data_IF_371065967846
#
_entry.id   IF_371065967846
#
_cell.length_a   1.000
_cell.length_b   1.000
_cell.length_c   1.000
_cell.angle_alpha   90.00
_cell.angle_beta   90.00
_cell.angle_gamma   90.00
#
_symmetry.space_group_name_H-M   'P 1'
#
loop_
_entity.id
_entity.type
_entity.pdbx_description
1 polymer ?
#
# COMPACT_ATOMS: atom_id res chain seq x y z
N UNK A 1 -5.46 -20.52 38.17
CA UNK A 1 -5.40 -18.79 37.28
C UNK A 1 -6.27 -17.82 37.61
N UNK A 2 -5.93 -16.98 38.13
CA UNK A 2 -6.19 -15.89 38.85
C UNK A 2 -7.36 -15.10 38.49
N UNK A 3 -8.68 -14.96 38.93
CA UNK A 3 -9.94 -14.61 37.99
C UNK A 3 -9.70 -13.33 37.51
N UNK A 4 -8.95 -12.46 38.21
CA UNK A 4 -8.24 -10.87 37.38
C UNK A 4 -7.74 -10.84 36.11
N UNK A 5 -6.76 -11.90 35.98
CA UNK A 5 -6.19 -12.35 34.66
C UNK A 5 -7.34 -12.60 33.58
N UNK A 6 -8.54 -13.51 34.07
CA UNK A 6 -9.26 -13.96 32.83
C UNK A 6 -10.10 -13.11 32.61
N UNK A 7 -10.48 -11.87 33.56
CA UNK A 7 -11.66 -10.76 32.93
C UNK A 7 -11.02 -9.62 32.05
N UNK A 8 -9.23 -9.98 32.29
CA UNK A 8 -9.00 -8.57 31.55
C UNK A 8 -8.83 -9.19 30.37
N UNK A 9 -8.71 -10.69 30.15
CA UNK A 9 -8.58 -11.06 28.97
C UNK A 9 -9.80 -11.42 27.80
N UNK A 10 -11.09 -11.60 28.61
CA UNK A 10 -12.40 -11.03 28.14
C UNK A 10 -12.98 -9.41 27.54
N UNK A 11 -12.44 -8.46 28.30
CA UNK A 11 -12.26 -7.46 27.97
C UNK A 11 -11.68 -6.81 26.62
N UNK A 12 -10.32 -7.97 27.05
CA UNK A 12 -9.70 -7.14 25.50
C UNK A 12 -10.09 -7.67 24.33
N UNK A 13 -10.25 -9.34 24.45
CA UNK A 13 -11.20 -9.86 23.32
C UNK A 13 -12.51 -9.10 22.90
N UNK A 14 -13.44 -8.50 23.95
CA UNK A 14 -14.68 -7.90 23.63
C UNK A 14 -14.25 -6.77 22.66
N UNK A 15 -13.21 -5.81 23.31
CA UNK A 15 -12.70 -4.57 22.64
C UNK A 15 -12.00 -4.94 21.05
N UNK A 16 -10.95 -5.99 21.18
CA UNK A 16 -10.59 -6.42 19.55
C UNK A 16 -11.68 -6.59 18.38
N UNK A 17 -12.46 -7.02 19.12
CA UNK A 17 -14.28 -7.92 18.08
C UNK A 17 -14.69 -6.55 17.76
N UNK A 18 -14.81 -5.26 18.86
CA UNK A 18 -15.47 -4.45 18.72
C UNK A 18 -14.90 -3.09 17.31
N UNK A 19 -13.56 -3.59 17.43
CA UNK A 19 -12.37 -2.87 17.09
C UNK A 19 -13.02 -3.65 15.45
N UNK A 20 -12.94 -4.93 15.15
CA UNK A 20 -13.22 -5.66 14.14
C UNK A 20 -14.28 -5.30 13.34
N UNK A 21 -15.36 -5.08 14.14
CA UNK A 21 -16.61 -5.16 13.81
C UNK A 21 -16.63 -3.41 13.10
N UNK A 22 -15.95 -2.38 13.62
CA UNK A 22 -16.18 -0.72 13.17
C UNK A 22 -15.62 -0.87 11.66
N UNK A 23 -14.51 -1.81 11.55
CA UNK A 23 -13.57 -1.95 10.41
C UNK A 23 -14.47 -2.28 9.24
N UNK A 24 -14.62 -3.49 9.52
CA UNK A 24 -15.78 -3.77 8.61
C UNK A 24 -17.24 -3.45 8.07
N UNK A 25 -18.01 -2.65 8.87
CA UNK A 25 -18.66 -1.36 9.01
C UNK A 25 -18.88 -0.68 8.21
N UNK A 26 -16.69 0.29 8.34
CA UNK A 26 -16.41 1.00 7.49
C UNK A 26 -15.80 0.86 6.15
N UNK A 27 -15.41 -0.49 6.02
CA UNK A 27 -15.30 -1.04 4.54
C UNK A 27 -16.88 -1.15 3.46
N UNK A 28 -17.88 -1.84 4.22
CA UNK A 28 -19.21 -2.18 3.66
C UNK A 28 -19.68 -0.70 3.49
N UNK A 29 -19.63 0.42 3.98
CA UNK A 29 -19.83 1.36 3.97
C UNK A 29 -19.40 2.25 3.15
N UNK A 30 -17.90 2.27 2.83
CA UNK A 30 -17.38 2.85 1.89
C UNK A 30 -17.11 2.41 0.75
N UNK A 31 -18.05 1.15 0.42
CA UNK A 31 -17.86 -0.16 -0.41
C UNK A 31 -19.19 0.62 -1.61
N UNK A 32 -20.17 1.54 -0.78
CA UNK A 32 -21.29 1.78 -1.59
C UNK A 32 -21.40 3.12 -1.55
N UNK A 33 -22.09 3.67 -3.35
CA UNK A 33 -21.95 5.63 -3.31
C UNK A 33 -22.06 6.32 -2.34
N UNK A 34 -23.76 6.14 -1.81
CA UNK A 34 -24.26 6.56 -0.43
C UNK A 34 -23.29 6.46 0.51
N UNK A 35 -22.75 5.36 1.08
CA UNK A 35 -22.16 5.59 2.01
C UNK A 35 -20.70 6.63 2.12
N UNK A 36 -20.43 6.28 0.59
CA UNK A 36 -18.59 7.41 0.65
C UNK A 36 -19.41 8.67 0.40
N UNK A 37 -20.87 9.14 0.09
CA UNK A 37 -21.19 10.48 0.41
C UNK A 37 -21.85 11.26 1.77
N UNK A 38 -22.03 10.36 2.75
CA UNK A 38 -22.17 10.45 3.82
C UNK A 38 -21.18 10.14 4.90
N UNK A 39 -20.00 9.84 4.24
CA UNK A 39 -19.11 9.27 5.24
C UNK A 39 -18.90 9.95 6.41
N UNK A 40 -19.27 9.67 7.99
CA UNK A 40 -18.84 10.05 8.82
C UNK A 40 -19.13 9.16 10.05
N UNK A 41 -18.92 9.63 11.57
CA UNK A 41 -18.31 8.88 12.36
C UNK A 41 -19.76 8.24 12.78
N UNK A 42 -21.02 9.05 12.64
CA UNK A 42 -21.79 8.92 12.82
C UNK A 42 -22.80 7.82 11.96
N UNK A 43 -22.12 7.78 10.76
CA UNK A 43 -22.84 6.64 9.71
C UNK A 43 -22.13 5.51 9.77
N UNK A 44 -20.37 5.62 10.16
CA UNK A 44 -19.70 4.36 10.89
C UNK A 44 -20.41 3.58 12.04
N UNK A 45 -21.35 3.96 13.23
CA UNK A 45 -21.34 3.72 14.03
C UNK A 45 -22.78 2.95 13.95
N UNK A 46 -23.59 4.22 13.25
CA UNK A 46 -25.22 3.26 13.20
C UNK A 46 -24.91 2.05 11.75
N UNK A 47 -23.90 2.06 10.93
CA UNK A 47 -23.70 0.74 10.14
C UNK A 47 -22.90 -0.34 10.80
N UNK A 48 -22.42 0.06 12.00
CA UNK A 48 -21.48 -1.17 13.09
C UNK A 48 -22.34 -1.31 13.98
N UNK A 49 -23.42 -1.31 14.14
CA UNK A 49 -24.10 -1.37 15.46
C UNK A 49 -23.69 -1.04 16.94
N UNK A 50 -23.00 0.32 16.71
CA UNK A 50 -22.50 0.74 18.25
C UNK A 50 -22.54 2.05 18.21
N UNK A 51 -22.39 2.49 19.64
CA UNK A 51 -22.90 3.62 20.04
C UNK A 51 -21.41 4.51 18.88
N UNK A 52 -21.70 6.11 19.30
CA UNK A 52 -20.51 7.07 18.31
C UNK A 52 -19.58 7.25 19.56
N UNK A 53 -19.85 7.26 20.72
CA UNK A 53 -18.35 7.32 21.53
C UNK A 53 -17.54 6.07 21.81
N UNK A 54 -18.15 5.21 21.27
CA UNK A 54 -17.27 3.79 20.86
C UNK A 54 -16.43 3.66 20.05
N UNK A 55 -16.51 4.49 18.89
CA UNK A 55 -15.70 4.68 17.44
C UNK A 55 -14.74 5.90 18.12
N UNK A 56 -15.19 6.51 18.90
CA UNK A 56 -13.69 7.86 19.32
C UNK A 56 -13.26 7.01 20.49
N UNK A 57 -13.54 6.29 21.26
CA UNK A 57 -12.92 5.28 22.42
C UNK A 57 -11.42 4.61 21.35
N UNK A 58 -12.35 3.70 20.38
CA UNK A 58 -11.57 2.55 19.71
C UNK A 58 -10.19 3.48 19.07
N UNK A 59 -10.73 4.72 18.33
CA UNK A 59 -10.29 5.41 17.36
C UNK A 59 -9.42 6.77 17.12
N UNK A 60 -9.69 7.15 18.57
CA UNK A 60 -10.01 8.53 18.76
C UNK A 60 -10.27 9.58 17.74
N UNK A 61 -10.39 9.43 16.03
CA UNK A 61 -10.79 10.34 15.57
C UNK A 61 -11.01 9.46 13.74
N UNK A 62 -11.62 10.76 13.24
CA UNK A 62 -11.90 10.00 11.49
C UNK A 62 -10.63 9.43 11.08
N UNK A 63 -9.50 9.88 11.80
CA UNK A 63 -8.34 9.83 10.49
C UNK A 63 -7.47 8.37 11.22
N UNK A 64 -7.78 7.99 12.61
CA UNK A 64 -7.34 6.59 13.08
C UNK A 64 -8.02 5.96 12.75
N UNK A 65 -9.41 5.87 12.24
CA UNK A 65 -9.90 4.87 11.63
C UNK A 65 -9.41 4.62 10.76
N UNK A 66 -9.34 5.58 9.67
CA UNK A 66 -9.01 5.36 7.99
C UNK A 66 -7.33 4.58 8.35
N UNK A 67 -7.06 5.13 9.22
CA UNK A 67 -6.00 4.64 9.36
C UNK A 67 -5.77 2.83 9.91
N UNK A 68 -6.89 2.78 10.88
CA UNK A 68 -7.12 1.37 11.02
C UNK A 68 -7.45 0.96 10.08
N UNK A 69 -8.27 1.28 8.92
CA UNK A 69 -8.72 0.88 7.71
C UNK A 69 -7.89 0.03 7.14
N UNK A 70 -6.91 0.64 6.66
CA UNK A 70 -5.66 0.70 5.74
C UNK A 70 -4.98 -0.57 6.16
N UNK A 71 -4.43 -0.52 7.67
CA UNK A 71 -4.37 -1.86 8.05
C UNK A 71 -4.59 -2.85 8.10
N UNK A 72 -6.20 -3.00 8.44
CA UNK A 72 -7.05 -4.26 7.67
C UNK A 72 -7.03 -4.22 6.52
N UNK A 73 -6.67 -3.86 5.50
CA UNK A 73 -6.73 -3.51 3.85
C UNK A 73 -5.48 -4.16 3.85
N UNK A 74 -4.01 -3.87 4.09
CA UNK A 74 -3.20 -4.89 3.93
C UNK A 74 -2.89 -6.10 4.67
N UNK A 75 -3.29 -6.09 6.01
CA UNK A 75 -3.51 -7.33 6.63
C UNK A 75 -4.16 -9.06 5.98
N UNK A 76 -5.30 -8.27 5.38
CA UNK A 76 -6.14 -8.88 4.38
C UNK A 76 -5.31 -9.97 3.46
N UNK A 77 -4.31 -8.98 2.81
CA UNK A 77 -3.57 -9.36 1.16
C UNK A 77 -2.28 -9.80 1.29
N UNK A 78 -1.67 -9.11 2.69
CA UNK A 78 -0.56 -9.63 3.06
C UNK A 78 -0.42 -10.51 4.29
N UNK A 79 -0.38 -11.88 3.63
CA UNK A 79 -0.51 -13.12 4.11
C UNK A 79 1.07 -13.38 4.62
N UNK A 80 2.17 -12.59 5.17
CA UNK A 80 3.76 -12.75 5.27
C UNK A 80 4.21 -12.47 4.11
N UNK A 81 3.60 -12.37 3.10
CA UNK A 81 4.34 -12.21 1.78
C UNK A 81 5.50 -11.02 1.79
N UNK A 82 4.92 -10.19 2.42
CA UNK A 82 6.07 -8.61 2.43
C UNK A 82 7.44 -9.32 3.28
N UNK A 83 6.78 -9.47 4.54
CA UNK A 83 8.13 -10.32 5.52
C UNK A 83 9.12 -11.66 4.70
N UNK A 84 8.18 -12.64 3.68
CA UNK A 84 9.49 -13.42 2.76
C UNK A 84 9.98 -12.73 1.81
N UNK A 85 9.43 -11.55 0.97
CA UNK A 85 10.08 -10.24 -0.08
C UNK A 85 11.20 -10.04 0.67
N UNK A 86 11.19 -9.47 1.85
CA UNK A 86 12.71 -9.01 2.83
C UNK A 86 13.45 -10.25 3.18
N UNK A 87 13.36 -11.60 3.25
CA UNK A 87 13.87 -12.75 3.65
C UNK A 87 14.56 -13.44 1.92
N UNK A 88 13.50 -12.98 1.07
CA UNK A 88 14.21 -13.45 -0.41
C UNK A 88 15.70 -13.12 -0.54
N UNK A 89 16.72 -14.10 -0.46
CA UNK A 89 17.86 -14.01 -1.15
C UNK A 89 18.24 -13.41 -2.24
N UNK A 90 17.56 -13.38 -3.37
CA UNK A 90 17.11 -12.89 -4.48
C UNK A 90 16.22 -11.84 -4.64
N UNK A 91 17.22 -10.44 -5.01
CA UNK A 91 16.06 -8.95 -4.18
C UNK A 91 15.62 -8.50 -5.41
N UNK A 92 15.98 -9.23 -6.59
CA UNK A 92 14.76 -8.95 -8.00
C UNK A 92 13.37 -9.53 -7.77
N UNK A 93 14.04 -10.85 -6.94
CA UNK A 93 12.66 -11.75 -6.56
C UNK A 93 11.80 -11.00 -5.95
N UNK A 94 12.41 -10.31 -4.93
CA UNK A 94 11.79 -9.65 -3.45
C UNK A 94 11.13 -8.94 -4.32
N UNK A 95 11.45 -7.73 -5.19
CA UNK A 95 10.60 -7.10 -5.97
C UNK A 95 9.69 -7.16 -6.61
N UNK A 96 9.30 -8.39 -7.26
CA UNK A 96 9.11 -8.73 -7.93
C UNK A 96 7.44 -9.16 -7.24
N UNK A 97 7.52 -9.99 -5.62
CA UNK A 97 6.87 -10.33 -4.39
C UNK A 97 6.12 -8.53 -4.41
N UNK A 98 7.03 -8.25 -3.64
CA UNK A 98 6.75 -6.54 -3.43
C UNK A 98 5.45 -6.16 -4.12
N UNK A 99 5.65 -5.53 -5.74
CA UNK A 99 4.70 -5.78 -6.36
C UNK A 99 3.71 -6.38 -6.34
N UNK A 100 3.48 -7.99 -6.37
CA UNK A 100 2.40 -8.59 -6.21
C UNK A 100 1.16 -8.55 -5.07
N UNK A 101 2.18 -8.01 -4.17
CA UNK A 101 1.03 -7.95 -2.54
C UNK A 101 0.57 -6.84 -2.82
N UNK A 102 1.02 -5.31 -3.40
CA UNK A 102 -0.01 -3.85 -3.90
C UNK A 102 -0.94 -4.61 -4.79
N UNK A 103 -0.49 -5.06 -6.00
CA UNK A 103 -1.76 -5.17 -6.77
C UNK A 103 -2.65 -6.15 -6.01
N UNK A 104 -2.52 -7.07 -5.44
CA UNK A 104 -3.67 -7.86 -5.16
C UNK A 104 -4.25 -7.17 -4.03
N UNK A 105 -3.66 -6.52 -3.01
CA UNK A 105 -4.20 -5.07 -2.66
C UNK A 105 -4.84 -3.67 -3.43
N UNK A 106 -4.40 -3.56 -4.29
CA UNK A 106 -4.90 -2.48 -5.33
C UNK A 106 -6.74 -2.69 -5.75
N UNK A 107 -6.02 -4.16 -6.25
CA UNK A 107 -7.46 -5.02 -7.38
C UNK A 107 -8.58 -5.38 -6.37
N UNK A 108 -8.31 -5.84 -4.54
CA UNK A 108 -9.65 -6.46 -4.08
C UNK A 108 -10.68 -5.09 -4.00
N UNK A 109 -9.91 -4.29 -3.30
CA UNK A 109 -10.38 -3.21 -2.28
C UNK A 109 -10.42 -1.84 -3.25
N UNK A 110 -10.38 -1.78 -4.67
CA UNK A 110 -10.10 -0.62 -5.64
C UNK A 110 -11.17 0.26 -4.93
N UNK A 111 -12.47 0.01 -5.38
CA UNK A 111 -13.86 1.52 -4.78
C UNK A 111 -13.40 1.50 -3.75
N UNK A 112 -13.19 0.68 -2.68
CA UNK A 112 -12.81 1.75 -1.16
C UNK A 112 -11.60 2.74 -1.17
N UNK A 113 -10.46 1.92 -1.62
CA UNK A 113 -9.43 2.82 -2.15
C UNK A 113 -9.22 4.04 -2.60
N UNK A 114 -9.60 4.10 -3.84
CA UNK A 114 -10.06 5.21 -4.89
C UNK A 114 -11.25 6.03 -3.73
N UNK A 115 -11.62 5.93 -2.82
CA UNK A 115 -12.97 6.80 -2.06
C UNK A 115 -12.40 6.70 -1.16
N UNK A 116 -11.23 6.47 -0.15
CA UNK A 116 -10.77 7.14 0.82
C UNK A 116 -9.46 7.93 0.28
N UNK A 117 -9.05 7.66 -1.02
CA UNK A 117 -8.23 8.81 -1.32
C UNK A 117 -8.47 9.80 -1.68
N UNK A 118 -10.04 10.03 -2.23
CA UNK A 118 -11.07 10.99 -2.27
C UNK A 118 -10.88 11.89 -1.17
N UNK A 119 -11.54 11.23 -0.50
CA UNK A 119 -11.63 12.12 1.40
C UNK A 119 -10.59 12.53 1.18
N UNK A 120 -9.01 12.20 1.17
CA UNK A 120 -8.10 12.24 1.91
C UNK A 120 -7.57 13.64 1.00
N UNK A 121 -8.33 13.97 -0.53
CA UNK A 121 -7.90 14.61 -0.99
C UNK A 121 -8.87 16.36 -0.15
N UNK A 122 -9.83 16.13 0.19
CA UNK A 122 -10.87 16.92 0.82
C UNK A 122 -10.85 17.69 2.62
N UNK A 123 -9.75 16.20 3.07
CA UNK A 123 -9.81 16.46 4.65
C UNK A 123 -8.15 16.42 4.79
N UNK A 124 -7.36 17.44 5.58
CA UNK A 124 -6.37 17.10 5.96
C UNK A 124 -5.78 16.07 6.87
N UNK A 125 -6.41 15.76 7.70
CA UNK A 125 -6.46 14.76 8.53
C UNK A 125 -6.22 13.60 8.35
N UNK A 126 -7.99 13.03 7.06
CA UNK A 126 -7.21 11.98 6.42
C UNK A 126 -6.24 11.90 5.27
N UNK A 127 -5.55 12.76 4.62
CA UNK A 127 -4.40 13.32 4.33
C UNK A 127 -3.11 12.53 4.83
N UNK A 128 -2.90 13.32 5.94
CA UNK A 128 -1.89 12.72 6.73
C UNK A 128 -1.72 10.98 7.06
N UNK A 129 -3.26 10.49 7.11
CA UNK A 129 -2.55 8.87 7.05
C UNK A 129 -3.04 7.81 6.34
N UNK A 130 -3.24 8.46 4.87
CA UNK A 130 -2.89 8.00 3.78
C UNK A 130 -1.28 8.25 3.60
N UNK A 131 -0.93 9.60 4.04
CA UNK A 131 0.62 9.56 3.47
C UNK A 131 1.83 8.99 4.86
N UNK A 132 1.03 8.42 5.82
CA UNK A 132 1.62 7.98 6.62
C UNK A 132 2.15 6.11 5.87
N UNK A 133 1.14 5.63 5.49
CA UNK A 133 0.67 4.18 4.62
C UNK A 133 1.57 4.43 3.08
N UNK A 134 1.71 5.29 2.83
CA UNK A 134 2.61 5.77 1.48
C UNK A 134 3.98 5.85 1.80
N UNK A 135 4.86 6.21 3.16
CA UNK A 135 5.69 6.97 3.37
C UNK A 135 6.32 4.80 4.11
N UNK A 136 5.20 4.36 4.85
CA UNK A 136 5.90 2.55 5.25
C UNK A 136 6.20 2.34 3.52
N UNK A 137 4.78 2.26 2.89
CA UNK A 137 5.79 1.50 1.29
C UNK A 137 7.03 1.93 0.49
N UNK A 138 7.15 3.20 0.38
CA UNK A 138 8.35 4.07 0.03
C UNK A 138 9.59 3.02 0.59
N UNK A 139 9.59 3.31 2.17
CA UNK A 139 10.02 2.70 3.14
C UNK A 139 10.85 1.21 2.65
N UNK A 140 9.57 0.25 2.47
CA UNK A 140 9.99 -1.40 2.59
C UNK A 140 10.57 -1.40 0.74
N UNK A 141 9.92 -0.48 -0.10
CA UNK A 141 10.58 -0.71 -1.18
C UNK A 141 11.88 0.01 -1.54
N UNK A 142 12.33 0.84 -0.51
CA UNK A 142 13.73 1.44 -0.55
C UNK A 142 14.83 0.26 -0.16
N UNK A 143 14.08 -0.22 0.88
CA UNK A 143 15.02 -1.32 1.52
C UNK A 143 15.25 -2.70 0.49
N UNK A 144 14.25 -3.13 -0.80
CA UNK A 144 14.69 -3.99 -1.63
C UNK A 144 15.29 -3.22 -2.88
N UNK A 145 15.32 -2.25 -2.94
CA UNK A 145 16.20 -1.52 -4.05
C UNK A 145 17.18 -1.37 -3.85
N UNK A 146 17.75 -1.32 -2.59
CA UNK A 146 19.13 -0.80 -2.05
C UNK A 146 20.20 -2.52 -2.27
N UNK A 147 18.83 -3.43 -1.83
CA UNK A 147 19.75 -5.17 -1.61
C UNK A 147 19.88 -4.94 -3.17
N UNK A 148 18.88 -4.99 -4.21
CA UNK A 148 18.87 -5.11 -5.82
C UNK A 148 20.23 -4.40 -6.66
N UNK A 149 20.52 -2.57 -5.99
CA UNK A 149 21.89 -2.25 -5.98
C UNK A 149 22.81 -2.97 -5.34
N UNK A 150 23.33 -3.70 -4.54
CA UNK A 150 23.96 -4.36 -4.58
C UNK A 150 24.04 -6.02 -4.55
N UNK A 151 23.13 -6.34 -5.74
CA UNK A 151 23.50 -7.61 -6.02
C UNK A 151 23.75 -7.43 -7.50
N UNK A 152 23.04 -6.30 -8.52
CA UNK A 152 22.94 -6.03 -9.31
C UNK A 152 23.77 -5.01 -9.91
N UNK A 153 24.30 -4.02 -9.27
CA UNK A 153 25.04 -3.05 -9.52
C UNK A 153 24.08 -1.73 -9.77
N UNK A 154 24.33 -0.54 -10.07
CA UNK A 154 24.00 0.77 -10.19
C UNK A 154 22.94 0.23 -11.14
N UNK A 155 21.71 1.06 -10.65
CA UNK A 155 20.33 1.32 -12.04
C UNK A 155 20.84 2.05 -13.32
N UNK A 156 20.33 1.74 -13.93
CA UNK A 156 20.60 3.13 -15.00
C UNK A 156 19.96 4.48 -14.89
N UNK A 157 19.43 4.79 -14.13
CA UNK A 157 19.15 6.24 -13.66
C UNK A 157 20.68 6.38 -12.88
N UNK A 158 21.12 8.06 -13.47
CA UNK A 158 22.04 8.29 -12.43
C UNK A 158 21.74 8.74 -11.26
N UNK A 159 20.98 8.48 -10.37
CA UNK A 159 20.34 8.60 -9.19
C UNK A 159 19.86 7.14 -8.57
N UNK A 160 20.04 6.62 -7.62
CA UNK A 160 19.34 6.02 -6.68
C UNK A 160 17.68 5.97 -6.43
N UNK A 161 17.41 7.86 -6.05
CA UNK A 161 16.26 8.45 -6.05
C UNK A 161 15.85 8.40 -6.28
N UNK A 162 16.04 8.75 -8.36
CA UNK A 162 15.12 8.53 -8.98
C UNK A 162 15.14 6.97 -9.28
N UNK A 163 15.29 6.13 -9.30
CA UNK A 163 15.27 4.74 -9.52
C UNK A 163 13.93 4.72 -8.33
N UNK A 164 13.67 4.65 -7.17
CA UNK A 164 13.66 4.68 -6.22
C UNK A 164 11.92 5.74 -6.56
N UNK A 165 11.86 6.52 -7.13
CA UNK A 165 10.58 7.14 -7.07
C UNK A 165 9.72 7.09 -8.25
N UNK A 166 10.85 6.54 -9.34
CA UNK A 166 9.94 5.82 -10.51
C UNK A 166 9.39 4.21 -9.97
N UNK A 167 9.69 3.65 -9.70
CA UNK A 167 9.39 2.31 -8.85
C UNK A 167 8.26 2.60 -8.05
N UNK A 168 8.25 3.54 -6.70
CA UNK A 168 7.67 3.89 -6.17
C UNK A 168 5.94 4.39 -6.72
N UNK A 169 5.99 5.17 -7.98
CA UNK A 169 4.98 5.64 -8.78
C UNK A 169 4.28 4.66 -9.74
N UNK A 170 5.46 3.63 -9.96
CA UNK A 170 4.77 2.56 -11.20
C UNK A 170 3.91 1.26 -9.68
N UNK A 171 4.42 1.91 -8.61
CA UNK A 171 3.70 0.31 -7.55
C UNK A 171 2.56 1.45 -6.97
N UNK A 172 2.18 2.55 -7.32
CA UNK A 172 1.01 3.24 -6.75
C UNK A 172 -0.21 3.07 -6.65
N UNK A 173 -1.01 3.04 -6.00
CA UNK A 173 -2.94 3.03 -6.52
C UNK A 173 -3.13 3.74 -7.31
N UNK A 174 -2.44 4.87 -8.10
CA UNK A 174 -3.27 5.49 -9.50
C UNK A 174 -2.22 4.91 -10.13
N UNK A 175 -1.01 4.77 -10.05
CA UNK A 175 -0.87 4.01 -11.42
C UNK A 175 -1.35 2.64 -11.55
N UNK A 176 -2.23 2.03 -10.48
CA UNK A 176 -2.89 0.61 -11.01
C UNK A 176 -4.14 0.96 -11.45
N UNK A 177 -4.80 1.97 -10.63
CA UNK A 177 -6.00 2.66 -11.23
C UNK A 177 -6.14 2.69 -12.96
N UNK A 178 -5.05 4.20 -13.13
CA UNK A 178 -5.17 3.94 -13.94
C UNK A 178 -5.43 2.96 -15.19
N UNK A 179 -3.85 1.87 -15.27
CA UNK A 179 -3.46 1.05 -15.96
C UNK A 179 -4.60 -0.33 -15.84
N UNK A 180 -5.29 -0.18 -14.78
CA UNK A 180 -6.68 -0.99 -14.97
C UNK A 180 -7.99 -0.95 -15.34
N UNK A 181 -7.86 0.96 -15.87
CA UNK A 181 -9.01 1.02 -16.48
C UNK A 181 -10.74 0.40 -16.19
N UNK A 182 -11.21 0.48 -16.84
CA UNK A 182 -12.50 -0.54 -16.85
C UNK A 182 -12.79 -2.01 -16.62
N UNK A 183 -11.76 -2.47 -17.56
CA UNK A 183 -11.91 -3.85 -18.15
C UNK A 183 -10.18 -4.34 -18.24
N UNK A 184 -9.46 -3.92 -17.90
CA UNK A 184 -8.56 -4.83 -17.76
C UNK A 184 -8.11 -5.82 -16.44
N UNK A 185 -7.57 -6.64 -16.61
CA UNK A 185 -7.46 -7.74 -15.06
C UNK A 185 -6.25 -7.29 -14.49
N UNK A 186 -6.05 -7.52 -13.10
CA UNK A 186 -5.36 -7.29 -12.44
C UNK A 186 -3.98 -7.72 -12.89
N UNK A 187 -4.01 -9.28 -12.83
CA UNK A 187 -2.99 -9.57 -13.77
C UNK A 187 -2.07 -9.46 -15.02
N UNK A 188 -2.85 -8.72 -15.44
CA UNK A 188 -1.80 -7.99 -16.81
C UNK A 188 -1.50 -6.79 -16.20
N UNK A 189 -2.17 -5.87 -15.60
CA UNK A 189 -1.80 -4.96 -14.61
C UNK A 189 -0.21 -5.40 -13.76
N UNK A 190 -0.10 -6.47 -13.05
CA UNK A 190 0.94 -6.76 -12.53
C UNK A 190 2.13 -6.80 -13.58
N UNK A 191 2.08 -7.97 -14.64
CA UNK A 191 2.50 -7.88 -15.46
C UNK A 191 3.30 -6.66 -15.94
N UNK A 192 2.52 -5.83 -16.53
CA UNK A 192 2.88 -4.63 -17.22
C UNK A 192 3.88 -3.88 -16.01
N UNK A 193 3.45 -4.03 -14.82
CA UNK A 193 4.34 -3.31 -13.73
C UNK A 193 5.58 -3.69 -13.59
N UNK A 194 5.80 -5.00 -13.55
CA UNK A 194 6.59 -5.89 -13.58
C UNK A 194 7.79 -5.73 -14.38
N UNK A 195 7.59 -5.67 -15.16
CA UNK A 195 8.44 -5.54 -16.77
C UNK A 195 8.54 -3.95 -16.96
N UNK A 196 8.09 -2.74 -16.47
CA UNK A 196 8.45 -1.57 -16.22
C UNK A 196 9.42 -1.18 -14.98
N UNK A 197 9.37 -1.79 -14.07
CA UNK A 197 10.09 -1.60 -12.70
C UNK A 197 10.84 -2.61 -13.42
N UNK A 198 11.34 -3.59 -13.48
CA UNK A 198 12.52 -4.13 -13.97
C UNK A 198 13.23 -3.81 -15.17
N UNK A 199 12.61 -2.96 -15.94
CA UNK A 199 13.24 -1.99 -16.68
C UNK A 199 13.86 -0.54 -16.31
N UNK A 200 13.07 0.08 -15.68
CA UNK A 200 13.64 0.79 -14.47
C UNK A 200 14.79 0.64 -13.84
N UNK A 201 15.10 -0.91 -13.47
CA UNK A 201 16.01 -0.99 -12.54
C UNK A 201 17.40 -1.56 -12.93
N UNK A 202 17.04 -2.27 -14.31
CA UNK A 202 17.91 -3.55 -14.52
C UNK A 202 18.75 -2.70 -16.44
N UNK A 203 17.79 -2.36 -17.09
CA UNK A 203 17.91 -2.23 -18.03
C UNK A 203 18.86 -0.84 -18.83
N UNK A 204 19.08 -0.04 -18.15
CA UNK A 204 19.91 1.42 -18.15
C UNK A 204 20.82 1.38 -17.80
N UNK A 205 21.88 0.21 -17.40
CA UNK A 205 22.65 0.21 -17.29
C UNK A 205 24.29 0.27 -18.43
N UNK A 206 23.56 -1.20 -19.16
CA UNK A 206 24.36 -1.76 -19.91
C UNK A 206 24.68 -0.73 -21.31
N UNK A 207 23.20 0.28 -21.59
CA UNK A 207 23.05 1.05 -22.92
C UNK A 207 24.51 2.44 -22.82
N UNK A 208 24.20 2.91 -21.55
CA UNK A 208 24.95 4.46 -21.29
C UNK A 208 26.30 3.92 -20.99
N UNK A 209 27.44 3.01 -21.24
CA UNK A 209 28.75 2.58 -21.13
C UNK A 209 29.03 2.48 -22.77
N UNK A 210 28.05 1.65 -23.48
CA UNK A 210 28.49 2.20 -25.09
C UNK A 210 28.26 3.19 -25.98
N UNK A 211 27.86 4.43 -25.10
CA UNK A 211 27.84 5.87 -25.79
C UNK A 211 28.33 6.35 -25.71
N UNK A 212 29.72 6.22 -24.88
CA UNK A 212 31.00 6.76 -24.55
C UNK A 212 32.06 6.72 -25.32
N UNK A 213 32.26 5.32 -25.96
CA UNK A 213 33.12 5.01 -27.07
C UNK A 213 33.03 5.76 -29.02
N UNK A 214 32.33 6.39 -28.87
CA UNK A 214 32.74 7.28 -30.27
C UNK A 214 33.02 8.70 -29.95
N UNK A 215 34.08 9.16 -29.62
CA UNK A 215 34.72 10.58 -30.39
C UNK A 215 35.79 10.04 -31.67
N UNK A 216 35.51 10.48 -32.56
CA UNK A 216 35.95 9.95 -33.64
C UNK A 216 37.26 11.61 -33.88
N UNK A 217 38.38 10.85 -33.81
CA UNK A 217 39.91 11.44 -33.54
C UNK A 217 40.14 11.94 -35.16
N UNK A 218 39.70 13.67 -35.01
CA UNK A 218 39.95 14.22 -36.21
C UNK A 218 41.28 14.57 -36.84
N UNK A 219 41.36 13.54 -37.51
CA UNK A 219 43.22 13.76 -38.37
C UNK A 219 42.91 15.80 -39.29
#
# INVERSE_FOLDING_TARGET
MSPRRYRMGQRKAAAERTRAQVVTGTLELLATPRGFSEFSIDAVARKSGVARMTVYYQFGSKAGLIEALYEHLVARHDTGQLADARRNPDSLAALLEFIDVFIRLWSSDRVVIRRVHALAALDPALAQSVQTHHARRRHELEVILKRVRGQYGHPGFSKFSEALEIVYMLTSFETFDHLAGATRRPNDVGDAVKRLALAAVVLHGAELESGKSRTPKAS
#
